data_IF_415009696736
#
_entry.id   IF_415009696736
#
_cell.length_a   1.000
_cell.length_b   1.000
_cell.length_c   1.000
_cell.angle_alpha   90.00
_cell.angle_beta   90.00
_cell.angle_gamma   90.00
#
_symmetry.space_group_name_H-M   'P 1'
#
loop_
_entity.id
_entity.type
_entity.pdbx_description
1 polymer ?
#
# COMPACT_ATOMS: atom_id res chain seq x y z
N UNK A 1 -9.66 -8.63 0.41
CA UNK A 1 -9.37 -7.12 1.56
C UNK A 1 -8.65 -6.67 1.02
N UNK A 2 -8.71 -5.22 0.82
CA UNK A 2 -8.05 -3.91 1.02
C UNK A 2 -6.98 -3.89 1.90
N UNK A 3 -7.85 -3.63 2.93
CA UNK A 3 -6.97 -3.27 4.34
C UNK A 3 -6.24 -4.10 4.07
N UNK A 4 -5.40 -5.66 4.39
CA UNK A 4 -4.33 -6.58 4.19
C UNK A 4 -3.29 -6.07 3.36
N UNK A 5 -3.35 -5.24 2.25
CA UNK A 5 -2.62 -4.45 1.69
C UNK A 5 -1.91 -3.53 2.10
N UNK A 6 -2.74 -2.56 2.90
CA UNK A 6 -1.76 -1.42 3.59
C UNK A 6 -1.03 -2.08 4.64
N UNK A 7 -1.85 -3.10 6.05
CA UNK A 7 -1.72 -3.54 6.65
C UNK A 7 -0.12 -4.13 6.93
N UNK A 8 0.01 -5.54 5.56
CA UNK A 8 1.08 -6.38 5.56
C UNK A 8 1.49 -5.78 4.22
N UNK A 9 2.35 -4.54 4.32
CA UNK A 9 3.05 -4.49 2.97
C UNK A 9 4.22 -5.73 2.43
N UNK A 10 5.30 -6.09 3.78
CA UNK A 10 5.68 -7.10 3.73
C UNK A 10 5.66 -8.39 3.63
N UNK A 11 4.27 -8.52 3.59
CA UNK A 11 4.25 -10.11 3.14
C UNK A 11 4.58 -10.14 1.08
N UNK A 12 4.83 -11.49 1.20
CA UNK A 12 4.69 -11.55 -0.37
C UNK A 12 3.61 -12.14 -1.16
N UNK A 13 2.64 -12.92 -0.56
CA UNK A 13 1.57 -12.49 -0.01
C UNK A 13 0.20 -12.60 0.32
N UNK A 14 -0.61 -12.05 0.35
CA UNK A 14 -1.77 -11.87 0.68
C UNK A 14 -3.11 -12.64 0.24
N UNK A 15 -3.12 -14.07 -0.54
CA UNK A 15 -4.12 -14.45 -0.95
C UNK A 15 -4.52 -15.07 1.19
N UNK A 16 -5.96 -14.82 0.64
CA UNK A 16 -6.61 -15.74 2.02
C UNK A 16 -6.35 -17.02 2.57
N UNK A 17 -6.40 -17.90 1.29
CA UNK A 17 -5.33 -19.07 2.02
C UNK A 17 -3.77 -19.01 2.88
N UNK A 18 -2.68 -18.29 2.22
CA UNK A 18 -1.89 -17.62 2.60
C UNK A 18 -2.12 -17.02 4.22
N UNK A 19 -2.61 -16.39 4.06
CA UNK A 19 -3.19 -15.63 5.08
C UNK A 19 -3.95 -16.29 6.42
N UNK A 20 -4.20 -17.37 6.17
CA UNK A 20 -5.22 -18.52 6.92
C UNK A 20 -3.54 -19.20 7.66
N UNK A 21 -2.81 -19.46 6.54
CA UNK A 21 -1.31 -20.08 7.26
C UNK A 21 -0.33 -19.42 8.08
N UNK A 22 -0.77 -18.21 7.70
CA UNK A 22 0.48 -17.25 8.60
C UNK A 22 -0.39 -17.03 9.80
N UNK A 23 -1.59 -16.77 9.87
CA UNK A 23 -1.52 -16.12 11.29
C UNK A 23 -2.15 -17.39 11.84
N UNK A 24 -2.23 -18.55 11.03
CA UNK A 24 -2.85 -19.72 12.10
C UNK A 24 -4.62 -19.92 12.27
N UNK A 25 -5.15 -19.36 11.87
CA UNK A 25 -6.88 -19.17 11.64
C UNK A 25 -7.67 -20.36 11.79
N UNK A 26 -7.82 -20.63 12.62
CA UNK A 26 -9.00 -21.95 13.23
C UNK A 26 -9.98 -21.69 11.87
N UNK A 27 -10.05 -22.57 11.35
CA UNK A 27 -11.22 -22.41 10.08
C UNK A 27 -11.87 -23.44 9.54
N UNK A 28 -11.52 -24.36 10.48
CA UNK A 28 -12.36 -25.67 11.20
C UNK A 28 -11.93 -26.71 9.53
N UNK A 29 -12.98 -27.38 8.94
CA UNK A 29 -13.42 -28.17 7.67
C UNK A 29 -14.75 -28.08 7.67
N UNK A 30 -14.86 -26.42 7.03
CA UNK A 30 -16.01 -25.71 6.42
C UNK A 30 -16.06 -26.58 5.06
N UNK A 31 -17.75 -26.30 4.10
CA UNK A 31 -17.50 -25.93 2.91
C UNK A 31 -17.08 -24.91 2.65
N UNK A 32 -15.78 -24.46 1.58
CA UNK A 32 -15.17 -23.53 0.96
C UNK A 32 -15.64 -22.20 1.56
N UNK A 33 -16.71 -21.68 0.93
CA UNK A 33 -17.65 -20.71 1.46
C UNK A 33 -17.74 -20.07 2.60
N UNK A 34 -17.91 -21.20 3.46
CA UNK A 34 -18.14 -21.09 4.95
C UNK A 34 -16.71 -20.60 5.71
N UNK A 35 -15.69 -21.57 5.71
CA UNK A 35 -14.31 -21.19 5.76
C UNK A 35 -13.57 -20.20 5.13
N UNK A 36 -13.85 -19.67 4.28
CA UNK A 36 -13.24 -18.20 3.64
C UNK A 36 -14.11 -17.07 4.30
N UNK A 37 -15.24 -17.00 4.64
CA UNK A 37 -16.00 -16.31 5.38
C UNK A 37 -15.31 -15.41 6.74
N UNK A 38 -15.09 -17.26 7.31
CA UNK A 38 -14.39 -17.10 9.04
C UNK A 38 -13.09 -16.36 8.83
N UNK A 39 -11.93 -16.93 7.63
CA UNK A 39 -10.81 -16.55 7.78
C UNK A 39 -10.62 -15.29 6.92
N UNK A 40 -12.10 -14.83 6.65
CA UNK A 40 -12.04 -12.80 6.34
C UNK A 40 -12.56 -12.19 7.79
N UNK A 41 -13.19 -12.80 7.86
CA UNK A 41 -13.62 -12.33 9.27
C UNK A 41 -12.43 -11.96 10.58
N UNK A 42 -11.81 -13.40 10.72
CA UNK A 42 -10.62 -13.46 11.75
C UNK A 42 -9.72 -12.24 11.53
N UNK A 43 -9.47 -12.26 9.68
CA UNK A 43 -8.64 -11.52 9.50
C UNK A 43 -8.89 -9.95 9.82
N UNK A 44 -10.06 -9.72 9.61
CA UNK A 44 -10.62 -8.42 9.36
C UNK A 44 -10.65 -7.87 11.12
N UNK A 45 -10.92 -8.79 12.12
CA UNK A 45 -11.00 -8.41 13.43
C UNK A 45 -9.21 -7.86 14.02
N UNK A 46 -8.31 -9.25 13.04
CA UNK A 46 -6.80 -8.96 13.93
C UNK A 46 -6.30 -7.80 13.28
N UNK A 47 -6.42 -7.10 11.71
CA UNK A 47 -6.14 -6.09 11.88
C UNK A 47 -6.81 -4.74 12.23
N UNK A 48 -8.09 -4.73 12.17
CA UNK A 48 -8.45 -3.63 13.25
C UNK A 48 -8.24 -3.42 14.60
N UNK A 49 -7.41 -4.71 15.43
CA UNK A 49 -7.10 -4.66 16.41
C UNK A 49 -6.10 -4.37 16.51
N UNK A 50 -4.99 -4.13 15.54
CA UNK A 50 -3.92 -4.20 15.54
C UNK A 50 -3.92 -2.18 15.26
N UNK A 51 -4.84 -2.05 14.47
CA UNK A 51 -5.27 -0.43 13.77
C UNK A 51 -5.27 0.10 15.08
N UNK A 52 -5.95 -0.71 16.39
CA UNK A 52 -6.83 0.69 17.42
C UNK A 52 -5.23 0.70 18.18
N UNK A 53 -4.66 -0.58 18.50
CA UNK A 53 -3.32 -0.74 19.50
C UNK A 53 -2.41 -0.18 19.20
N UNK A 54 -2.34 0.13 18.20
CA UNK A 54 -0.64 0.83 17.75
C UNK A 54 -0.69 1.89 17.16
N UNK A 55 0.50 2.88 17.58
CA UNK A 55 1.01 4.43 17.41
C UNK A 55 0.68 4.51 16.12
N UNK A 56 0.35 5.79 15.84
CA UNK A 56 0.05 6.25 14.70
C UNK A 56 1.39 6.50 13.59
N UNK A 57 2.28 6.51 14.51
CA UNK A 57 4.06 6.70 13.82
C UNK A 57 3.92 5.39 13.08
N UNK A 58 3.93 4.37 14.50
CA UNK A 58 4.26 2.85 13.48
C UNK A 58 3.00 2.69 12.58
N UNK A 59 2.35 3.12 12.18
CA UNK A 59 0.80 2.66 11.40
C UNK A 59 1.22 3.33 10.05
N UNK A 60 1.72 4.62 9.94
CA UNK A 60 2.29 5.37 9.12
C UNK A 60 3.81 4.87 8.46
N UNK A 61 4.58 4.82 9.19
CA UNK A 61 6.22 3.94 8.78
C UNK A 61 5.60 3.55 8.07
N UNK A 62 4.44 1.68 8.35
CA UNK A 62 3.91 0.90 7.38
C UNK A 62 3.47 1.04 6.44
N UNK A 63 2.61 2.26 6.33
CA UNK A 63 1.77 2.63 5.45
C UNK A 63 2.37 3.12 4.04
N UNK A 64 4.13 3.75 4.85
CA UNK A 64 5.18 4.50 3.49
C UNK A 64 5.85 3.07 2.94
N UNK A 65 5.90 1.83 3.65
CA UNK A 65 6.33 0.56 2.60
C UNK A 65 5.75 -0.04 1.49
N UNK A 66 4.03 0.19 1.33
CA UNK A 66 2.98 0.37 0.81
C UNK A 66 3.43 0.45 -0.74
N UNK A 67 3.73 0.08 -1.93
CA UNK A 67 3.56 0.17 -2.94
C UNK A 67 2.20 0.24 -3.65
N UNK A 68 2.17 1.70 -4.57
CA UNK A 68 1.24 2.23 -4.94
C UNK A 68 1.49 2.52 -6.36
N UNK A 69 0.79 1.69 -7.25
CA UNK A 69 0.50 2.28 -9.01
C UNK A 69 0.77 3.64 -9.44
N UNK A 70 1.17 4.15 -10.30
CA UNK A 70 1.25 5.74 -10.99
C UNK A 70 0.15 6.07 -11.10
N UNK A 71 -1.30 5.26 -11.38
CA UNK A 71 -2.47 5.99 -11.37
C UNK A 71 -3.33 6.81 -10.06
N UNK A 72 -2.47 6.28 -9.16
CA UNK A 72 -2.61 6.69 -7.49
C UNK A 72 -1.86 7.76 -7.16
N UNK A 73 -0.30 7.68 -7.61
CA UNK A 73 0.45 8.81 -7.59
C UNK A 73 0.36 9.67 -8.17
N UNK A 74 0.04 9.61 -9.49
CA UNK A 74 -0.90 10.80 -10.61
C UNK A 74 -1.78 12.11 -9.94
N UNK A 75 -2.97 10.80 -9.22
CA UNK A 75 -3.92 11.21 -7.93
C UNK A 75 -3.31 12.51 -7.04
N UNK A 76 -2.49 11.43 -5.89
CA UNK A 76 -1.96 12.02 -4.37
C UNK A 76 -1.26 13.52 -5.52
N UNK A 77 -0.61 13.44 -6.13
CA UNK A 77 0.59 14.94 -7.12
C UNK A 77 -0.58 15.40 -8.19
N UNK A 78 -2.00 15.61 -8.14
CA UNK A 78 -2.93 15.92 -8.75
C UNK A 78 -2.92 16.45 -9.72
N UNK A 79 -1.80 15.81 -11.05
CA UNK A 79 -1.44 15.54 -12.41
C UNK A 79 -1.47 14.58 -12.92
N UNK A 80 -1.28 14.75 -14.28
CA UNK A 80 -1.48 13.88 -15.42
C UNK A 80 -0.59 12.19 -15.17
N UNK A 81 -0.89 11.33 -15.22
CA UNK A 81 0.21 10.20 -15.48
C UNK A 81 1.61 10.42 -15.77
N UNK A 82 1.51 10.63 -16.51
CA UNK A 82 2.79 11.27 -17.89
C UNK A 82 3.94 12.39 -16.60
N UNK A 83 3.10 12.78 -16.50
CA UNK A 83 3.60 14.19 -15.57
C UNK A 83 4.04 14.02 -14.34
N UNK A 84 3.37 13.23 -13.79
CA UNK A 84 3.74 12.33 -12.39
C UNK A 84 4.85 11.16 -12.40
N UNK A 85 4.88 10.92 -13.43
CA UNK A 85 6.30 10.00 -13.83
C UNK A 85 7.50 10.68 -14.26
N UNK A 86 7.41 11.59 -14.65
CA UNK A 86 8.20 12.33 -15.51
C UNK A 86 8.96 13.38 -14.11
N UNK A 87 7.78 14.09 -13.22
CA UNK A 87 8.46 14.58 -12.18
C UNK A 87 9.44 13.72 -10.98
N UNK A 88 8.96 12.48 -10.54
CA UNK A 88 9.36 11.31 -10.17
C UNK A 88 10.78 10.94 -10.73
N UNK A 89 10.73 10.88 -11.68
CA UNK A 89 11.99 10.13 -12.41
C UNK A 89 12.77 11.26 -12.58
N UNK A 90 12.56 12.88 -12.82
CA UNK A 90 13.79 13.78 -12.13
C UNK A 90 13.84 13.71 -10.81
N UNK A 91 13.47 13.72 -10.38
CA UNK A 91 13.38 13.67 -8.80
C UNK A 91 14.28 12.48 -8.03
N UNK A 92 14.50 10.93 -8.62
CA UNK A 92 15.46 10.26 -8.84
C UNK A 92 14.25 9.41 -7.92
N UNK A 93 13.26 9.04 -7.75
CA UNK A 93 12.20 8.50 -6.59
C UNK A 93 12.10 6.81 -7.60
N UNK A 94 12.34 6.02 -7.10
CA UNK A 94 12.73 4.48 -7.50
C UNK A 94 11.62 4.34 -7.78
N UNK A 95 11.65 3.35 -8.90
CA UNK A 95 10.27 2.76 -9.73
C UNK A 95 10.14 1.51 -9.34
N UNK A 96 9.00 0.84 -9.95
CA UNK A 96 9.41 -0.80 -10.19
C UNK A 96 8.37 -1.03 -10.85
N UNK A 97 8.89 -1.84 -12.54
CA UNK A 97 7.51 -2.35 -13.06
C UNK A 97 7.17 -3.77 -12.69
N UNK A 98 5.86 -3.58 -13.01
CA UNK A 98 5.42 -4.77 -12.62
C UNK A 98 4.22 -5.48 -13.49
N UNK A 99 4.36 -6.70 -13.88
CA UNK A 99 3.53 -7.03 -15.12
C UNK A 99 4.42 -7.36 -16.47
N UNK A 100 3.25 -8.12 -17.56
CA UNK A 100 4.11 -8.34 -18.77
C UNK A 100 3.54 -7.92 -19.82
N UNK A 101 4.43 -7.57 -21.10
CA UNK A 101 3.68 -7.08 -22.28
C UNK A 101 3.16 -6.00 -22.12
N UNK A 102 1.71 -5.83 -22.38
CA UNK A 102 0.97 -4.39 -22.32
C UNK A 102 0.09 -4.13 -21.16
N UNK A 103 0.04 -5.42 -20.24
CA UNK A 103 -0.03 -4.86 -18.25
C UNK A 103 0.68 -4.49 -17.89
N UNK A 104 2.41 -3.83 -18.20
CA UNK A 104 2.80 -2.76 -17.30
C UNK A 104 2.70 -2.42 -16.87
N UNK A 105 2.70 -2.25 -15.26
CA UNK A 105 2.13 -1.10 -14.62
C UNK A 105 3.39 -0.38 -13.54
N UNK A 106 3.95 0.85 -13.57
CA UNK A 106 5.14 1.38 -12.52
C UNK A 106 4.42 1.06 -11.35
N UNK A 107 5.24 0.80 -10.38
CA UNK A 107 4.89 0.76 -8.69
C UNK A 107 5.78 1.83 -7.93
N UNK A 108 5.67 2.80 -7.39
CA UNK A 108 6.87 3.65 -6.49
C UNK A 108 6.09 3.28 -4.81
N UNK A 109 6.88 3.37 -3.88
CA UNK A 109 6.97 3.48 -2.72
C UNK A 109 6.39 4.75 -1.97
N UNK A 110 5.53 4.26 -1.63
CA UNK A 110 3.68 5.72 -0.90
C UNK A 110 4.71 6.33 -0.16
N UNK A 111 5.46 6.31 1.04
CA UNK A 111 6.68 6.98 1.99
C UNK A 111 7.73 7.91 0.73
N UNK A 112 8.15 7.50 -0.32
CA UNK A 112 9.06 8.26 -1.31
C UNK A 112 8.48 8.94 -1.96
N UNK A 113 6.47 8.89 -2.30
CA UNK A 113 6.32 10.01 -2.76
C UNK A 113 5.52 10.49 -2.11
N UNK A 114 5.04 10.75 -1.09
CA UNK A 114 5.04 11.35 0.30
C UNK A 114 5.99 12.30 0.63
N UNK A 115 6.92 11.64 1.04
CA UNK A 115 8.07 12.85 1.16
C UNK A 115 8.77 13.63 -0.25
N UNK A 116 8.48 13.83 -1.64
CA UNK A 116 8.70 14.13 -2.35
C UNK A 116 7.42 14.86 -2.62
N UNK A 117 6.04 15.06 -2.43
CA UNK A 117 5.05 15.81 -2.23
C UNK A 117 4.96 16.94 -1.12
N UNK A 118 5.95 16.37 0.11
CA UNK A 118 5.85 17.48 1.30
C UNK A 118 6.95 18.38 0.57
N UNK A 119 8.06 18.09 0.34
CA UNK A 119 9.28 18.51 -0.40
C UNK A 119 8.71 19.49 -1.23
N UNK A 120 8.46 19.44 -2.22
CA UNK A 120 7.18 20.20 -3.06
C UNK A 120 6.24 21.33 -2.92
N UNK A 121 5.52 21.04 -1.65
CA UNK A 121 4.89 22.01 -0.90
C UNK A 121 6.06 23.13 0.31
N UNK A 122 6.98 22.65 0.35
CA UNK A 122 8.08 23.50 1.41
C UNK A 122 8.80 24.38 0.86
N UNK A 123 8.82 24.23 0.02
CA UNK A 123 9.58 24.77 -1.42
C UNK A 123 8.51 25.90 -1.31
N UNK A 124 7.37 25.60 -2.04
CA UNK A 124 6.41 26.47 -2.21
C UNK A 124 5.92 27.54 -0.91
N UNK A 125 6.33 26.99 0.33
CA UNK A 125 6.07 27.95 1.52
C UNK A 125 7.38 29.28 1.92
N UNK A 126 8.41 28.68 1.17
CA UNK A 126 9.41 29.24 1.41
C UNK A 126 9.55 30.52 0.31
N UNK A 127 9.05 30.10 -0.70
CA UNK A 127 9.25 31.27 -1.50
C UNK A 127 8.02 32.36 -1.32
N UNK A 128 7.66 32.66 -0.47
CA UNK A 128 6.48 33.54 -0.34
C UNK A 128 6.75 34.26 0.98
N UNK A 129 7.78 33.75 2.25
CA UNK A 129 8.45 34.81 2.81
C UNK A 129 9.65 35.90 2.00
#
# INVERSE_FOLDING_TARGET
>A
MQLSRLMLPDLPSRSLPNLVKYFQFKVGKPHRAEADTLACWLLAERLLTEMVNEADEVLLARFAKQRIPLKYVAKMLGCSSKTAQSRLEAAGVRSRKVGRGRDVTMMYQRGEVEQFFYDQQGDSQLSLM
#
